data_IF_126391347066
#
_entry.id   IF_126391347066
#
_cell.length_a   1.000
_cell.length_b   1.000
_cell.length_c   1.000
_cell.angle_alpha   90.00
_cell.angle_beta   90.00
_cell.angle_gamma   90.00
#
_symmetry.space_group_name_H-M   'P 1'
#
loop_
_entity.id
_entity.type
_entity.pdbx_description
1 polymer ?
#
# COMPACT_ATOMS: atom_id res chain seq x y z
N UNK A 1 8.60 29.86 35.84
CA UNK A 1 8.53 29.94 34.77
C UNK A 1 9.75 28.25 34.40
N UNK A 2 9.12 27.00 34.50
CA UNK A 2 9.79 25.39 34.34
C UNK A 2 9.85 25.35 33.14
N UNK A 3 10.80 25.38 32.45
CA UNK A 3 10.84 25.10 31.08
C UNK A 3 9.90 23.68 30.55
N UNK A 4 9.25 23.53 29.82
CA UNK A 4 8.46 22.03 29.65
C UNK A 4 9.73 20.32 28.95
N UNK A 5 9.84 19.44 29.29
CA UNK A 5 10.47 18.94 29.01
C UNK A 5 10.43 18.50 27.45
N UNK A 6 11.66 18.53 26.61
CA UNK A 6 12.28 18.36 25.54
C UNK A 6 11.62 16.90 24.97
N UNK A 7 10.59 16.54 24.33
CA UNK A 7 10.35 14.94 23.50
C UNK A 7 11.31 14.55 23.25
N UNK A 8 12.28 13.86 23.12
CA UNK A 8 13.36 13.42 22.39
C UNK A 8 12.70 12.87 20.93
N UNK A 9 13.38 13.15 19.87
CA UNK A 9 12.85 12.91 18.60
C UNK A 9 12.46 11.05 18.14
N UNK A 10 11.05 11.17 17.90
CA UNK A 10 10.81 9.99 17.58
C UNK A 10 12.28 8.91 16.88
N UNK A 11 12.13 8.11 17.06
CA UNK A 11 13.46 6.85 16.68
C UNK A 11 12.80 6.78 15.23
N UNK A 12 13.77 7.01 14.41
CA UNK A 12 13.88 6.56 12.98
C UNK A 12 13.45 5.27 12.95
N UNK A 13 12.41 4.64 12.55
CA UNK A 13 12.59 3.08 12.24
C UNK A 13 13.67 2.40 12.11
N UNK A 14 14.13 1.27 12.89
CA UNK A 14 15.59 0.43 12.85
C UNK A 14 15.21 0.07 11.10
N UNK A 15 15.66 0.09 10.42
CA UNK A 15 15.86 -0.47 9.30
C UNK A 15 16.79 -1.47 8.98
N UNK A 16 16.92 -2.40 9.79
CA UNK A 16 18.00 -3.77 9.66
C UNK A 16 17.94 -4.76 8.12
N UNK A 17 18.76 -4.86 7.50
CA UNK A 17 18.46 -6.07 6.23
C UNK A 17 17.68 -7.23 7.46
N UNK A 18 18.34 -7.42 8.37
CA UNK A 18 17.23 -8.66 9.15
C UNK A 18 16.08 -8.41 9.29
N UNK A 19 15.36 -7.40 9.98
CA UNK A 19 14.42 -7.00 10.22
C UNK A 19 13.79 -6.66 8.74
N UNK A 20 14.09 -6.63 7.68
CA UNK A 20 13.34 -6.21 6.02
C UNK A 20 13.09 -7.62 5.59
N UNK A 21 14.13 -8.47 5.75
CA UNK A 21 13.64 -10.10 5.60
C UNK A 21 13.04 -10.56 6.29
N UNK A 22 12.61 -10.51 7.42
CA UNK A 22 11.60 -10.92 8.16
C UNK A 22 10.15 -10.38 7.98
N UNK A 23 10.12 -9.36 7.76
CA UNK A 23 8.82 -8.46 7.04
C UNK A 23 8.05 -9.27 6.12
N UNK A 24 9.27 -9.19 5.01
CA UNK A 24 8.82 -9.92 3.84
C UNK A 24 8.53 -11.36 3.51
N UNK A 25 9.46 -12.04 4.40
CA UNK A 25 8.91 -13.42 5.13
C UNK A 25 6.86 -13.71 5.63
N UNK A 26 7.20 -12.84 6.80
CA UNK A 26 5.76 -12.50 7.07
C UNK A 26 4.66 -12.35 6.05
N UNK A 27 4.96 -11.59 5.19
CA UNK A 27 4.14 -10.64 4.30
C UNK A 27 3.91 -11.81 3.22
N UNK A 28 5.20 -12.42 3.04
CA UNK A 28 5.03 -13.71 1.73
C UNK A 28 3.73 -14.97 2.30
N UNK A 29 3.75 -15.24 3.82
CA UNK A 29 3.07 -16.33 4.24
C UNK A 29 1.81 -15.55 4.25
N UNK A 30 1.32 -14.46 4.39
CA UNK A 30 0.35 -13.78 4.38
C UNK A 30 -0.70 -13.54 3.37
N UNK A 31 0.16 -13.85 2.59
CA UNK A 31 -0.25 -13.92 0.90
C UNK A 31 -0.50 -15.11 0.56
N UNK A 32 0.26 -15.99 0.42
CA UNK A 32 0.40 -17.22 0.10
C UNK A 32 -0.34 -18.21 0.69
N UNK A 33 -0.21 -18.47 2.21
CA UNK A 33 -0.89 -19.27 2.87
C UNK A 33 -2.07 -18.56 4.22
N UNK A 34 -2.27 -17.43 4.27
CA UNK A 34 -2.90 -16.44 5.41
C UNK A 34 -2.72 -16.69 6.67
N UNK A 35 -3.26 -15.97 6.75
CA UNK A 35 -2.77 -15.08 8.81
C UNK A 35 -2.76 -16.65 9.63
N UNK A 36 -3.46 -17.52 9.44
CA UNK A 36 -3.04 -19.15 10.73
C UNK A 36 -1.53 -19.42 9.75
N UNK A 37 -1.56 -19.51 8.98
CA UNK A 37 0.41 -20.18 8.73
C UNK A 37 1.42 -18.86 9.07
N UNK A 38 1.04 -17.78 9.05
CA UNK A 38 2.23 -16.68 9.42
C UNK A 38 2.02 -16.89 11.03
N UNK A 39 2.98 -18.32 11.72
CA UNK A 39 2.86 -17.90 12.85
C UNK A 39 4.74 -17.63 12.82
N UNK A 40 5.28 -17.33 14.48
CA UNK A 40 6.84 -17.05 14.50
C UNK A 40 7.50 -17.85 13.97
N UNK A 41 7.25 -19.18 14.17
CA UNK A 41 8.12 -20.30 13.68
C UNK A 41 8.20 -20.47 12.23
N UNK A 42 7.30 -20.08 11.53
CA UNK A 42 7.24 -19.94 10.23
C UNK A 42 7.60 -19.24 9.21
N UNK A 43 7.70 -17.73 10.30
CA UNK A 43 8.24 -16.78 9.37
C UNK A 43 9.62 -16.85 10.25
N UNK A 44 10.06 -17.21 10.96
CA UNK A 44 11.97 -17.59 11.45
C UNK A 44 12.40 -18.72 10.17
N UNK A 45 11.88 -20.05 10.21
CA UNK A 45 12.09 -20.49 9.06
C UNK A 45 11.90 -20.38 7.89
N UNK A 46 10.59 -19.16 7.16
CA UNK A 46 11.05 -18.20 6.00
C UNK A 46 12.09 -17.57 5.96
N UNK A 47 12.37 -16.68 6.84
CA UNK A 47 13.10 -15.85 6.79
C UNK A 47 14.35 -16.43 7.31
N UNK A 48 14.90 -17.79 7.01
CA UNK A 48 16.18 -18.30 7.17
C UNK A 48 16.95 -18.07 8.63
N UNK A 49 15.81 -17.94 9.35
CA UNK A 49 16.35 -17.82 11.24
C UNK A 49 16.32 -18.38 12.12
N UNK A 50 16.92 -18.63 13.29
CA UNK A 50 16.45 -19.35 14.69
C UNK A 50 14.96 -18.79 14.90
N UNK A 51 14.30 -19.62 15.81
CA UNK A 51 13.15 -18.22 16.58
C UNK A 51 13.86 -17.46 16.95
N UNK A 52 14.50 -17.79 18.31
CA UNK A 52 15.31 -16.89 18.94
C UNK A 52 15.65 -16.00 18.16
N UNK A 53 16.45 -15.64 17.16
CA UNK A 53 16.72 -14.50 16.32
C UNK A 53 16.13 -13.77 15.58
N UNK A 54 14.48 -14.53 15.48
CA UNK A 54 13.44 -13.45 15.02
C UNK A 54 12.88 -13.00 16.64
N UNK A 55 12.96 -13.75 17.68
CA UNK A 55 11.81 -13.26 18.42
C UNK A 55 13.32 -11.67 18.98
N UNK A 56 14.26 -11.78 18.53
CA UNK A 56 14.96 -10.42 19.02
C UNK A 56 14.45 -9.53 18.51
N UNK A 57 14.27 -9.20 16.77
CA UNK A 57 13.71 -8.59 16.26
C UNK A 57 12.42 -7.92 16.30
N UNK A 58 11.60 -8.79 16.90
CA UNK A 58 9.79 -9.19 16.97
C UNK A 58 9.55 -9.87 17.96
N UNK A 59 9.19 -9.64 18.86
CA UNK A 59 9.35 -10.28 20.11
C UNK A 59 7.79 -11.66 20.25
N UNK A 60 6.49 -10.62 19.15
CA UNK A 60 5.41 -11.31 18.95
C UNK A 60 4.69 -11.16 17.96
N UNK A 61 3.89 -12.11 17.46
CA UNK A 61 3.05 -11.88 16.43
C UNK A 61 2.37 -10.38 15.74
N UNK A 62 1.80 -9.61 16.81
CA UNK A 62 1.63 -8.40 16.89
C UNK A 62 2.68 -7.77 16.67
N UNK A 63 3.94 -7.63 16.98
CA UNK A 63 5.10 -6.76 16.71
C UNK A 63 5.23 -7.17 14.98
N UNK A 64 5.27 -8.09 14.54
CA UNK A 64 5.34 -8.35 13.44
C UNK A 64 4.56 -7.48 12.63
N UNK A 65 2.92 -7.94 13.20
CA UNK A 65 1.91 -7.09 12.34
C UNK A 65 2.24 -6.15 12.08
N UNK A 66 2.63 -4.74 13.59
CA UNK A 66 2.88 -3.44 13.85
C UNK A 66 4.07 -3.27 12.69
N UNK A 67 4.90 -3.91 12.59
CA UNK A 67 6.03 -3.67 11.80
C UNK A 67 5.53 -3.83 10.26
N UNK A 68 4.93 -4.29 9.93
CA UNK A 68 4.28 -4.83 8.29
C UNK A 68 3.50 -3.06 8.08
N UNK A 69 2.70 -2.80 9.17
CA UNK A 69 1.52 -1.57 8.99
C UNK A 69 2.71 -0.35 9.32
N UNK A 70 3.60 -0.45 9.84
CA UNK A 70 4.56 0.99 9.62
C UNK A 70 5.42 1.23 8.30
N UNK A 71 5.86 -0.08 8.09
CA UNK A 71 6.30 -0.36 6.38
C UNK A 71 5.04 0.42 5.32
N UNK A 72 4.08 -0.49 5.78
CA UNK A 72 2.81 0.56 4.95
C UNK A 72 2.83 2.05 4.90
N UNK A 73 2.67 2.51 5.95
CA UNK A 73 2.60 3.83 6.25
C UNK A 73 4.29 4.72 5.33
N UNK A 74 5.13 4.27 5.45
CA UNK A 74 6.60 4.70 4.87
C UNK A 74 6.68 4.95 3.67
N UNK A 75 6.24 3.67 2.96
CA UNK A 75 6.09 3.42 1.62
C UNK A 75 5.03 4.43 1.36
N UNK A 76 3.76 3.97 1.82
CA UNK A 76 2.85 5.55 0.87
C UNK A 76 3.26 6.84 1.25
N UNK A 77 3.92 6.95 2.29
CA UNK A 77 4.43 8.40 2.24
C UNK A 77 5.54 8.72 0.92
N UNK A 78 5.98 7.68 0.95
CA UNK A 78 7.21 7.88 -0.46
C UNK A 78 6.39 7.80 -1.59
N UNK A 79 5.35 7.19 -1.54
CA UNK A 79 4.26 6.87 -2.80
C UNK A 79 3.93 8.45 -3.05
N UNK A 80 3.31 9.21 -2.08
CA UNK A 80 2.97 10.16 -2.09
C UNK A 80 3.50 11.55 -2.73
N UNK A 81 4.66 11.45 -1.92
CA UNK A 81 5.86 12.17 -2.37
C UNK A 81 6.00 12.42 -3.86
N UNK A 82 6.10 10.91 -4.67
CA UNK A 82 5.99 10.87 -5.92
C UNK A 82 5.14 11.26 -7.29
N UNK A 83 3.86 10.81 -6.10
CA UNK A 83 2.22 11.19 -6.72
C UNK A 83 2.41 12.56 -7.28
N UNK A 84 2.76 13.19 -5.87
CA UNK A 84 2.70 15.07 -6.62
C UNK A 84 3.61 15.63 -7.11
N UNK A 85 4.92 15.11 -7.29
CA UNK A 85 6.42 15.65 -8.22
C UNK A 85 5.98 14.67 -9.61
N UNK A 86 4.81 14.31 -10.21
CA UNK A 86 4.88 13.41 -11.60
C UNK A 86 5.02 14.14 -12.46
N UNK A 87 5.33 14.21 -13.20
CA UNK A 87 5.71 15.26 -14.47
C UNK A 87 4.48 15.36 -15.46
N UNK A 88 3.77 14.55 -15.38
CA UNK A 88 2.04 13.99 -16.25
C UNK A 88 1.10 14.33 -15.18
N UNK A 89 1.25 15.02 -14.19
CA UNK A 89 0.18 15.34 -13.03
C UNK A 89 0.19 13.79 -11.51
N UNK A 90 -0.84 14.27 -10.81
CA UNK A 90 -1.15 12.91 -9.94
C UNK A 90 -2.31 12.07 -10.53
N UNK A 91 -3.32 12.23 -11.06
CA UNK A 91 -3.81 11.85 -11.78
C UNK A 91 -3.37 10.58 -12.66
N UNK A 92 -2.65 11.01 -13.77
CA UNK A 92 -1.87 9.86 -14.67
C UNK A 92 -1.15 9.20 -13.90
N UNK A 93 -0.34 9.60 -13.12
CA UNK A 93 0.88 9.09 -12.12
C UNK A 93 -0.19 7.49 -11.49
N UNK A 94 -1.49 7.99 -10.91
CA UNK A 94 -2.01 7.33 -9.76
C UNK A 94 -2.60 5.94 -10.74
N UNK A 95 -3.05 6.44 -11.78
CA UNK A 95 -3.59 5.77 -12.69
C UNK A 95 -2.84 4.59 -13.60
N UNK A 96 -1.56 5.29 -13.98
CA UNK A 96 -0.49 4.35 -14.48
C UNK A 96 0.09 3.43 -13.69
N UNK A 97 0.31 3.68 -12.27
CA UNK A 97 0.81 3.07 -11.06
C UNK A 97 -0.15 1.90 -10.51
N UNK A 98 -1.72 2.19 -10.84
CA UNK A 98 -2.56 1.31 -10.31
C UNK A 98 -2.40 -0.25 -10.61
N UNK A 99 -1.54 -1.12 -11.15
CA UNK A 99 -1.87 -2.32 -10.72
C UNK A 99 -0.28 -2.93 -10.30
N UNK A 100 -0.61 -4.25 -9.58
CA UNK A 100 0.19 -4.85 -8.81
C UNK A 100 1.18 -5.31 -10.06
N UNK A 101 2.63 -4.88 -9.81
CA UNK A 101 3.73 -5.28 -10.63
C UNK A 101 4.49 -6.11 -9.54
N UNK A 102 4.38 -6.46 -8.15
CA UNK A 102 5.02 -7.06 -7.10
C UNK A 102 5.86 -6.04 -6.49
N UNK A 103 6.09 -4.95 -6.63
CA UNK A 103 7.03 -4.38 -5.57
C UNK A 103 6.72 -4.25 -4.31
N UNK A 104 7.95 -3.54 -3.60
CA UNK A 104 7.50 -4.26 -1.84
C UNK A 104 6.33 -2.73 -1.07
N UNK A 105 6.06 -1.76 -2.10
CA UNK A 105 4.24 -1.41 -1.90
C UNK A 105 3.44 -2.48 -2.12
N UNK A 106 3.10 -2.99 -3.30
CA UNK A 106 2.03 -3.60 -3.77
C UNK A 106 2.35 -4.79 -2.84
N UNK A 107 2.95 -5.62 -2.68
CA UNK A 107 2.99 -6.63 -1.52
C UNK A 107 2.88 -6.17 0.05
N UNK A 108 3.11 -5.28 0.20
CA UNK A 108 3.06 -4.83 2.03
C UNK A 108 1.47 -4.41 1.89
N UNK A 109 1.04 -3.86 0.84
CA UNK A 109 -0.29 -3.47 0.49
C UNK A 109 -1.28 -4.95 0.94
N UNK A 110 -1.13 -6.03 -0.10
CA UNK A 110 -1.87 -7.19 -0.16
C UNK A 110 -1.60 -7.53 0.79
N UNK A 111 -0.34 -7.71 2.21
CA UNK A 111 -0.01 -7.76 3.26
C UNK A 111 -1.19 -7.53 4.23
N UNK A 112 -0.84 -6.26 4.51
CA UNK A 112 -1.98 -5.94 5.00
C UNK A 112 -3.70 -6.16 4.86
N UNK A 113 -3.78 -6.03 3.24
CA UNK A 113 -4.92 -6.21 3.31
C UNK A 113 -5.66 -7.68 3.82
N UNK A 114 -4.48 -8.66 3.31
CA UNK A 114 -5.24 -10.38 3.76
C UNK A 114 -5.32 -9.70 5.42
N UNK A 115 -4.45 -9.08 6.86
CA UNK A 115 -4.86 -9.01 7.97
C UNK A 115 -5.80 -8.41 8.03
N UNK A 116 -6.51 -7.26 7.23
CA UNK A 116 -7.75 -6.17 7.49
C UNK A 116 -8.98 -7.55 6.52
N UNK A 117 -9.42 -8.60 6.27
CA UNK A 117 -10.05 -9.31 5.53
C UNK A 117 -10.33 -10.89 6.96
N UNK A 118 -8.65 -10.72 7.69
CA UNK A 118 -9.15 -11.25 9.10
C UNK A 118 -9.54 -10.38 9.95
N UNK A 119 -10.30 -9.18 10.34
CA UNK A 119 -10.67 -8.52 10.93
C UNK A 119 -10.03 -7.94 11.98
N UNK A 120 -8.40 -7.64 11.45
CA UNK A 120 -7.36 -7.34 12.51
C UNK A 120 -7.37 -5.58 12.56
N UNK A 121 -8.07 -5.31 13.48
CA UNK A 121 -8.32 -3.53 13.64
C UNK A 121 -7.32 -3.13 13.86
N UNK A 122 -5.98 -2.90 13.47
CA UNK A 122 -5.11 -2.20 12.92
C UNK A 122 -4.62 -2.01 11.77
N UNK A 123 -5.14 -3.26 10.57
CA UNK A 123 -4.84 -3.05 9.65
C UNK A 123 -6.03 -2.89 8.92
N UNK A 124 -7.17 -2.92 9.68
CA UNK A 124 -8.42 -2.14 8.90
C UNK A 124 -7.95 -0.54 8.95
N UNK A 125 -7.98 -0.28 10.18
CA UNK A 125 -7.08 1.27 9.96
C UNK A 125 -6.30 1.65 9.11
N UNK A 126 -5.15 1.34 9.07
CA UNK A 126 -4.12 1.24 7.95
C UNK A 126 -4.67 1.29 6.72
N UNK A 127 -5.31 0.60 6.08
CA UNK A 127 -5.77 0.23 4.73
C UNK A 127 -6.72 1.36 4.62
N UNK A 128 -7.65 2.06 5.29
CA UNK A 128 -9.00 2.56 5.41
C UNK A 128 -7.38 4.39 5.27
N UNK A 129 -6.63 4.09 6.46
CA UNK A 129 -5.80 5.53 6.39
C UNK A 129 -4.66 5.64 4.76
N UNK A 130 -4.37 4.58 4.40
CA UNK A 130 -3.62 4.63 3.20
C UNK A 130 -4.39 5.12 1.94
N UNK A 131 -5.81 4.44 2.01
CA UNK A 131 -6.71 5.08 0.85
C UNK A 131 -6.89 6.62 0.90
N UNK A 132 -7.44 6.92 2.60
CA UNK A 132 -7.91 8.39 2.54
C UNK A 132 -6.24 9.22 1.87
N UNK A 133 -5.26 8.98 2.04
CA UNK A 133 -4.15 9.91 1.91
C UNK A 133 -4.34 10.05 0.40
N UNK A 134 -3.89 9.28 -0.45
CA UNK A 134 -4.13 9.39 -1.62
C UNK A 134 -5.27 9.69 -2.24
N UNK A 135 -6.53 10.03 -1.88
CA UNK A 135 -7.91 10.46 -2.01
C UNK A 135 -7.77 11.80 -1.91
N UNK A 136 -6.40 12.22 -0.73
CA UNK A 136 -6.94 13.77 -0.48
C UNK A 136 -5.77 14.77 -1.44
N UNK A 137 -4.74 13.86 -2.12
CA UNK A 137 -4.01 13.89 -3.19
C UNK A 137 -4.50 14.56 -4.00
N UNK A 138 -5.86 13.53 -4.91
CA UNK A 138 -6.41 13.64 -5.98
C UNK A 138 -7.52 14.53 -5.65
N UNK A 139 -8.03 14.76 -4.74
CA UNK A 139 -8.77 15.79 -4.07
C UNK A 139 -8.32 17.16 -4.14
N UNK A 140 -7.16 17.37 -4.00
CA UNK A 140 -6.51 18.63 -3.55
C UNK A 140 -5.57 18.98 -5.34
N UNK A 141 -6.07 18.06 -6.22
CA UNK A 141 -6.17 18.22 -7.37
C UNK A 141 -6.47 18.46 -9.05
N UNK A 142 -7.96 17.74 -8.52
CA UNK A 142 -9.29 17.56 -9.23
C UNK A 142 -10.13 19.25 -8.86
N UNK A 143 -10.05 19.24 -7.38
CA UNK A 143 -10.90 20.46 -6.96
C UNK A 143 -12.32 19.85 -6.61
N UNK A 144 -12.81 18.48 -6.84
CA UNK A 144 -14.17 18.08 -6.68
C UNK A 144 -13.98 16.55 -6.22
N UNK A 145 -14.73 16.40 -5.02
CA UNK A 145 -14.58 15.50 -4.57
C UNK A 145 -15.43 13.86 -4.89
N UNK A 146 -16.27 14.41 -5.66
CA UNK A 146 -17.42 13.24 -6.24
C UNK A 146 -15.93 12.69 -7.62
N UNK A 147 -15.44 13.63 -7.95
CA UNK A 147 -14.58 13.33 -9.01
C UNK A 147 -13.20 12.29 -8.24
N UNK A 148 -12.80 13.03 -7.38
CA UNK A 148 -11.88 12.73 -7.15
C UNK A 148 -12.04 10.81 -6.14
N UNK A 149 -13.61 11.02 -6.04
CA UNK A 149 -13.75 9.31 -6.27
C UNK A 149 -13.79 8.49 -6.29
N UNK A 150 -14.39 9.31 -7.79
CA UNK A 150 -14.43 8.09 -9.14
C UNK A 150 -13.41 7.55 -9.67
N UNK A 151 -12.23 8.71 -9.41
CA UNK A 151 -10.81 8.23 -9.83
C UNK A 151 -10.28 7.36 -9.12
N UNK A 152 -10.52 7.27 -7.92
CA UNK A 152 -10.36 6.47 -6.34
C UNK A 152 -10.43 5.27 -6.94
N UNK A 153 -11.99 5.02 -7.16
CA UNK A 153 -12.73 3.51 -7.62
C UNK A 153 -11.78 3.25 -8.93
N UNK A 154 -11.54 3.83 -9.72
CA UNK A 154 -11.27 3.40 -11.29
C UNK A 154 -9.68 2.82 -10.95
N UNK A 155 -8.73 3.61 -10.02
CA UNK A 155 -7.46 2.93 -9.34
C UNK A 155 -7.92 1.89 -9.11
N UNK A 156 -8.82 1.28 -7.87
CA UNK A 156 -9.12 0.66 -6.91
C UNK A 156 -9.48 -0.90 -8.09
N UNK A 157 -10.60 -0.80 -9.04
CA UNK A 157 -10.62 -1.47 -9.82
C UNK A 157 -9.12 -2.26 -10.79
N UNK A 158 -8.35 -0.93 -10.87
CA UNK A 158 -7.51 -1.39 -11.93
C UNK A 158 -6.33 -2.27 -10.77
N UNK A 159 -6.10 -2.43 -9.98
CA UNK A 159 -5.29 -3.02 -8.75
C UNK A 159 -6.13 -4.33 -8.55
N UNK A 160 -7.46 -4.18 -8.04
CA UNK A 160 -8.25 -5.24 -8.12
C UNK A 160 -7.96 -6.71 -9.71
N UNK A 161 -8.09 -5.77 -10.32
CA UNK A 161 -8.17 -6.16 -12.03
C UNK A 161 -6.97 -7.06 -12.04
N UNK A 162 -5.38 -6.46 -11.85
CA UNK A 162 -4.54 -6.92 -11.96
C UNK A 162 -3.97 -7.96 -11.30
N UNK A 163 -4.57 -8.35 -10.13
CA UNK A 163 -4.46 -9.33 -8.83
C UNK A 163 -5.17 -10.48 -9.29
N UNK A 164 -6.10 -10.74 -10.06
CA UNK A 164 -7.42 -11.79 -10.52
C UNK A 164 -6.69 -12.23 -12.08
N UNK A 165 -5.35 -12.27 -12.19
CA UNK A 165 -5.06 -12.97 -13.62
C UNK A 165 -4.84 -14.27 -13.54
N UNK A 166 -4.83 -14.88 -14.36
CA UNK A 166 -4.87 -16.24 -15.03
C UNK A 166 -4.68 -16.65 -16.29
N UNK A 167 -4.09 -17.93 -16.12
CA UNK A 167 -3.78 -18.17 -18.20
C UNK A 167 -5.25 -18.42 -18.48
N UNK A 168 -5.97 -18.48 -18.57
CA UNK A 168 -7.37 -17.98 -18.94
C UNK A 168 -7.58 -16.23 -19.11
N UNK A 169 -7.13 -15.37 -18.35
CA UNK A 169 -7.32 -13.74 -18.24
C UNK A 169 -5.96 -13.42 -18.12
N UNK A 170 -5.16 -12.99 -19.26
CA UNK A 170 -3.79 -12.85 -18.99
C UNK A 170 -3.63 -11.47 -18.69
N UNK A 171 -2.70 -10.75 -17.59
CA UNK A 171 -2.52 -9.08 -17.09
C UNK A 171 -2.88 -8.49 -18.33
N UNK A 172 -2.19 -9.00 -19.35
CA UNK A 172 -1.73 -7.87 -20.66
C UNK A 172 -3.53 -7.35 -21.49
N UNK A 173 -4.50 -8.42 -21.13
CA UNK A 173 -5.70 -8.06 -21.23
C UNK A 173 -5.94 -7.12 -20.70
N UNK A 174 -6.17 -7.53 -19.68
CA UNK A 174 -6.87 -6.41 -18.34
C UNK A 174 -6.19 -5.04 -18.53
N UNK A 175 -5.18 -4.87 -18.37
CA UNK A 175 -4.56 -3.19 -18.68
C UNK A 175 -3.34 -3.24 -19.79
N UNK A 176 -3.76 -2.85 -20.91
CA UNK A 176 -2.71 -2.39 -22.17
C UNK A 176 -2.42 -0.93 -22.09
N UNK A 177 -1.33 -0.31 -21.93
CA UNK A 177 -1.12 1.33 -21.93
C UNK A 177 -2.25 2.17 -23.30
N UNK A 178 -2.75 1.42 -23.92
CA UNK A 178 -3.69 2.17 -25.16
C UNK A 178 -5.00 1.95 -23.80
N UNK A 179 -5.36 1.17 -23.24
CA UNK A 179 -6.91 1.28 -22.28
C UNK A 179 -6.87 2.24 -21.10
N UNK A 180 -4.96 1.82 -20.51
CA UNK A 180 -4.76 3.48 -19.66
C UNK A 180 -5.19 4.68 -20.39
N UNK A 181 -4.54 5.27 -21.71
CA UNK A 181 -4.81 5.81 -22.16
C UNK A 181 -6.24 6.64 -22.78
N UNK A 182 -7.05 5.50 -22.54
CA UNK A 182 -8.84 5.92 -22.81
C UNK A 182 -8.94 5.77 -21.85
N UNK A 183 -8.69 5.79 -20.45
CA UNK A 183 -9.32 5.72 -19.06
C UNK A 183 -8.66 7.27 -18.42
N UNK A 184 -7.74 7.55 -19.08
CA UNK A 184 -7.11 8.75 -18.45
C UNK A 184 -8.17 10.11 -19.60
N UNK A 185 -7.95 9.77 -20.65
CA UNK A 185 -9.42 10.65 -21.58
C UNK A 185 -10.89 10.38 -21.29
N UNK A 186 -11.38 9.56 -20.32
CA UNK A 186 -12.56 9.75 -19.77
C UNK A 186 -12.27 10.53 -18.50
N UNK A 187 -11.03 10.26 -17.50
CA UNK A 187 -11.35 11.42 -16.40
C UNK A 187 -11.23 12.55 -16.86
N UNK A 188 -10.08 13.15 -17.72
CA UNK A 188 -9.84 14.51 -17.97
C UNK A 188 -11.41 15.39 -18.49
N UNK A 189 -12.08 14.23 -19.08
CA UNK A 189 -13.59 14.83 -19.84
C UNK A 189 -14.11 14.98 -18.29
N UNK A 190 -14.41 13.97 -17.48
CA UNK A 190 -14.82 14.69 -15.95
C UNK A 190 -14.40 15.41 -15.51
N UNK A 191 -13.34 16.01 -15.13
CA UNK A 191 -12.37 17.39 -14.33
C UNK A 191 -12.52 18.22 -15.49
N UNK A 192 -12.91 18.23 -16.60
CA UNK A 192 -13.15 19.49 -17.42
C UNK A 192 -14.77 20.03 -17.40
N UNK A 193 -15.39 19.11 -17.01
CA UNK A 193 -17.27 19.77 -16.18
C UNK A 193 -17.16 20.20 -15.45
N UNK A 194 -16.12 19.92 -14.18
CA UNK A 194 -16.25 20.63 -12.91
C UNK A 194 -15.69 21.96 -13.28
N UNK A 195 -14.74 22.20 -13.83
CA UNK A 195 -14.18 23.89 -14.27
C UNK A 195 -14.76 24.74 -14.55
N UNK A 196 -16.18 24.08 -15.24
CA UNK A 196 -16.95 25.38 -15.92
C UNK A 196 -17.99 25.35 -15.17
N UNK A 197 -18.38 27.16 -14.39
CA UNK A 197 -18.66 27.78 -13.78
C UNK A 197 -20.50 27.53 -13.79
#
# INVERSE_FOLDING_TARGET
MTPSPVQPPLRSADHSPTRDRVLDAFTGLLIDQGERAATLEGVAAAAGLSKGGLLYHFGSKEALVRGLLTRLEELVADDIVRIRSAAAGPVDYLIRTSMSEGTPLDRTIAGAVRLAQGSHPLANTAVVSMRRQWLAVIEETVGDPDVAEAIMLISDGLYFGSTITSAAYPAADVVSAARLDRLLAVIGRMTDRTATP
#
